data_IF_406818401061
#
_entry.id   IF_406818401061
#
_cell.length_a   1.000
_cell.length_b   1.000
_cell.length_c   1.000
_cell.angle_alpha   90.00
_cell.angle_beta   90.00
_cell.angle_gamma   90.00
#
_symmetry.space_group_name_H-M   'P 1'
#
loop_
_entity.id
_entity.type
_entity.pdbx_description
1 polymer ?
#
# COMPACT_ATOMS: atom_id res chain seq x y z
N UNK A 1 40.79 7.49 25.36
CA UNK A 1 39.37 6.64 26.03
C UNK A 1 39.49 5.09 24.99
N UNK A 2 39.77 4.84 24.78
CA UNK A 2 40.06 3.31 24.04
C UNK A 2 38.38 2.67 23.40
N UNK A 3 38.80 2.11 22.39
CA UNK A 3 37.80 1.09 21.75
C UNK A 3 36.28 0.77 22.38
N UNK A 4 35.47 1.76 22.59
CA UNK A 4 34.07 1.22 22.62
C UNK A 4 33.57 -0.29 21.46
N UNK A 5 33.14 -1.38 22.19
CA UNK A 5 32.84 -2.40 21.17
C UNK A 5 32.49 -1.95 19.58
N UNK A 6 33.20 -2.54 18.52
CA UNK A 6 32.60 -2.07 17.47
C UNK A 6 30.93 -2.52 17.32
N UNK A 7 30.38 -3.08 18.09
CA UNK A 7 28.75 -3.94 17.88
C UNK A 7 28.16 -2.70 19.18
N UNK A 8 28.84 -2.44 20.35
CA UNK A 8 27.93 -1.01 20.90
C UNK A 8 27.85 0.39 20.44
N UNK A 9 28.85 0.63 19.24
CA UNK A 9 28.63 1.59 18.38
C UNK A 9 27.09 1.51 17.56
N UNK A 10 27.36 0.31 16.93
CA UNK A 10 26.54 0.05 15.96
C UNK A 10 24.80 -0.15 16.27
N UNK A 11 25.10 -0.82 17.89
CA UNK A 11 23.77 -0.62 18.53
C UNK A 11 23.32 0.72 18.90
N UNK A 12 24.20 1.43 19.42
CA UNK A 12 23.98 2.85 19.58
C UNK A 12 23.52 3.65 18.32
N UNK A 13 23.46 3.21 17.08
CA UNK A 13 23.53 4.23 15.53
C UNK A 13 22.22 3.64 15.39
N UNK A 14 21.89 2.57 15.86
CA UNK A 14 20.78 1.70 15.66
C UNK A 14 19.13 2.71 16.68
N UNK A 15 19.89 2.31 17.61
CA UNK A 15 19.05 3.16 19.06
C UNK A 15 18.95 4.63 18.97
N UNK A 16 19.68 5.24 18.18
CA UNK A 16 19.53 6.93 17.49
C UNK A 16 18.70 7.42 16.55
N UNK A 17 18.51 5.93 15.16
CA UNK A 17 17.58 5.98 14.44
C UNK A 17 16.20 6.24 15.05
N UNK A 18 15.86 7.75 14.71
CA UNK A 18 14.23 8.05 14.70
C UNK A 18 13.20 8.05 13.87
N UNK A 19 13.35 7.10 12.19
CA UNK A 19 12.87 7.10 11.74
C UNK A 19 12.44 8.12 10.38
N UNK A 20 13.29 8.88 10.85
CA UNK A 20 13.78 10.38 9.28
C UNK A 20 13.79 9.10 8.18
N UNK A 21 13.80 10.13 6.96
CA UNK A 21 14.19 9.58 5.81
C UNK A 21 15.46 8.82 5.28
N UNK A 22 16.69 9.15 6.32
CA UNK A 22 17.20 8.62 6.18
C UNK A 22 17.84 6.53 6.60
N UNK A 23 17.19 6.42 5.43
CA UNK A 23 16.87 4.52 5.55
C UNK A 23 18.07 4.09 5.15
N UNK A 24 19.18 4.83 4.05
CA UNK A 24 20.76 4.06 4.08
C UNK A 24 21.03 4.12 4.95
N UNK A 25 21.56 4.53 6.26
CA UNK A 25 22.18 5.03 7.27
C UNK A 25 21.75 3.49 8.14
N UNK A 26 20.27 3.56 8.26
CA UNK A 26 19.72 2.08 8.83
C UNK A 26 20.54 0.51 8.29
N UNK A 27 20.35 0.80 6.98
CA UNK A 27 21.25 -0.75 6.26
C UNK A 27 22.40 -0.60 6.39
N UNK A 28 22.81 0.49 6.49
CA UNK A 28 24.47 0.47 6.40
C UNK A 28 24.78 -0.08 8.63
N UNK A 29 24.05 0.01 9.12
CA UNK A 29 23.81 -0.29 10.75
C UNK A 29 24.05 -1.59 10.56
N UNK A 30 22.41 -2.66 9.83
CA UNK A 30 22.08 -3.76 10.27
C UNK A 30 22.90 -4.84 8.89
N UNK A 31 23.45 -4.12 7.99
CA UNK A 31 24.56 -5.15 7.20
C UNK A 31 26.05 -5.16 8.20
N UNK A 32 26.51 -4.00 8.86
CA UNK A 32 27.45 -4.33 10.04
C UNK A 32 26.82 -4.93 11.21
N UNK A 33 25.90 -5.05 11.48
CA UNK A 33 25.54 -6.13 13.05
C UNK A 33 25.05 -7.34 12.38
N UNK A 34 24.54 -7.31 11.15
CA UNK A 34 24.74 -8.60 10.49
C UNK A 34 25.93 -9.25 10.51
N UNK A 35 26.97 -9.07 10.44
CA UNK A 35 28.44 -9.55 10.12
C UNK A 35 29.06 -10.01 11.23
N UNK A 36 28.33 -9.69 12.58
CA UNK A 36 28.56 -10.07 13.58
C UNK A 36 28.35 -11.26 14.02
N UNK A 37 28.76 -11.93 15.20
CA UNK A 37 27.91 -13.20 15.99
C UNK A 37 26.54 -12.94 16.68
N UNK A 38 25.35 -13.61 16.04
CA UNK A 38 23.99 -13.18 16.85
C UNK A 38 24.01 -13.04 18.28
N UNK A 39 23.65 -12.16 18.95
CA UNK A 39 23.54 -12.17 20.72
C UNK A 39 22.25 -11.37 20.80
N UNK A 40 21.66 -11.17 21.97
CA UNK A 40 20.55 -10.78 22.59
C UNK A 40 20.47 -9.42 22.52
N UNK A 41 21.24 -8.21 22.82
CA UNK A 41 21.53 -7.21 22.85
C UNK A 41 21.12 -6.80 21.27
N UNK A 42 21.62 -7.46 20.26
CA UNK A 42 21.96 -7.23 18.66
C UNK A 42 20.84 -7.26 18.14
N UNK A 43 19.77 -8.57 18.47
CA UNK A 43 18.04 -9.05 18.16
C UNK A 43 17.16 -7.80 18.76
N UNK A 44 17.83 -7.53 20.23
CA UNK A 44 16.90 -6.40 20.77
C UNK A 44 17.27 -5.24 20.22
N UNK A 45 18.30 -4.75 19.75
CA UNK A 45 18.31 -3.55 19.23
C UNK A 45 17.90 -3.27 17.62
N UNK A 46 17.85 -4.26 17.11
CA UNK A 46 17.04 -4.69 15.31
C UNK A 46 15.27 -4.25 16.28
N UNK A 47 14.92 -5.26 17.02
CA UNK A 47 13.76 -5.03 16.92
C UNK A 47 13.27 -3.96 17.66
N UNK A 48 13.64 -2.97 18.19
CA UNK A 48 13.38 -1.37 18.71
C UNK A 48 13.42 -0.60 17.60
N UNK A 49 13.93 -0.69 16.29
CA UNK A 49 13.71 -0.23 15.28
C UNK A 49 12.13 -0.65 15.21
N UNK A 50 11.63 -1.74 14.69
CA UNK A 50 10.21 -1.95 14.74
C UNK A 50 9.04 -1.20 15.95
N UNK A 51 9.63 -1.41 17.00
CA UNK A 51 9.28 -0.60 18.05
C UNK A 51 8.55 1.37 17.85
N UNK A 52 9.99 1.32 17.37
CA UNK A 52 10.00 3.33 17.21
C UNK A 52 9.09 3.42 15.23
N UNK A 53 8.99 2.38 14.57
CA UNK A 53 8.53 2.41 13.28
C UNK A 53 7.37 1.50 13.33
N UNK A 54 6.26 1.62 14.30
CA UNK A 54 5.21 0.55 14.45
C UNK A 54 4.22 0.36 12.96
N UNK A 55 4.25 1.69 12.27
CA UNK A 55 3.43 1.20 11.20
C UNK A 55 4.03 1.56 9.55
N UNK A 56 5.46 2.00 9.86
CA UNK A 56 5.72 1.87 8.71
C UNK A 56 5.95 0.27 8.24
N UNK A 57 5.20 -0.20 6.73
CA UNK A 57 4.59 -0.81 5.31
C UNK A 57 5.38 -1.03 4.02
N UNK A 58 6.99 -0.70 4.14
CA UNK A 58 7.48 -0.78 3.23
C UNK A 58 9.22 -1.63 2.82
N UNK A 59 9.77 -1.65 1.83
CA UNK A 59 10.71 -2.14 1.33
C UNK A 59 11.84 -1.74 2.51
N UNK A 60 11.76 -0.73 3.45
CA UNK A 60 12.73 0.44 4.20
C UNK A 60 12.92 -0.68 5.71
N UNK A 61 12.11 -1.36 5.93
CA UNK A 61 12.40 -2.60 7.32
C UNK A 61 12.83 -3.93 6.83
N UNK A 62 13.06 -4.25 5.35
CA UNK A 62 13.57 -5.65 4.82
C UNK A 62 14.61 -6.52 5.37
N UNK A 63 15.79 -5.00 5.55
CA UNK A 63 17.27 -5.55 5.80
C UNK A 63 16.71 -5.80 8.11
N UNK A 64 16.37 -5.16 8.27
CA UNK A 64 16.15 -5.35 9.78
C UNK A 64 15.24 -7.25 9.78
N UNK A 65 14.64 -7.46 9.01
CA UNK A 65 13.76 -8.33 8.94
C UNK A 65 14.73 -9.71 8.36
N UNK A 66 15.46 -9.44 7.23
CA UNK A 66 16.77 -10.36 6.87
C UNK A 66 17.97 -10.58 7.74
N UNK A 67 18.34 -9.40 8.45
CA UNK A 67 19.42 -9.81 9.98
C UNK A 67 18.54 -10.88 11.27
N UNK A 68 17.35 -10.38 11.41
CA UNK A 68 16.69 -11.08 12.82
C UNK A 68 16.71 -12.54 11.77
N UNK A 69 15.97 -13.09 10.89
CA UNK A 69 15.97 -14.12 10.40
C UNK A 69 17.32 -15.18 10.16
N UNK A 70 17.99 -14.63 10.30
CA UNK A 70 19.61 -14.85 10.09
C UNK A 70 20.45 -14.96 11.74
N UNK A 71 19.14 -14.98 12.58
CA UNK A 71 19.99 -15.08 14.29
C UNK A 71 19.19 -15.79 14.47
N UNK A 72 19.70 -16.90 14.91
CA UNK A 72 18.90 -18.16 15.56
C UNK A 72 18.61 -17.55 17.14
N UNK A 73 17.31 -18.18 17.17
CA UNK A 73 16.69 -17.88 18.83
C UNK A 73 16.40 -16.12 18.66
N UNK A 74 15.43 -15.44 17.63
CA UNK A 74 14.95 -14.21 17.57
C UNK A 74 13.88 -14.46 18.13
N UNK A 75 13.22 -15.21 17.92
CA UNK A 75 11.64 -15.50 17.79
C UNK A 75 10.72 -15.04 19.29
N UNK A 76 11.65 -15.78 20.76
CA UNK A 76 11.11 -14.99 21.97
C UNK A 76 11.54 -13.58 21.95
N UNK A 77 12.32 -12.88 21.80
CA UNK A 77 12.40 -11.73 21.45
C UNK A 77 11.55 -10.78 20.58
N UNK A 78 10.84 -11.48 19.75
CA UNK A 78 9.83 -11.16 18.76
C UNK A 78 8.55 -10.78 19.36
N UNK A 79 8.66 -12.31 20.06
CA UNK A 79 7.46 -12.09 20.94
C UNK A 79 6.99 -11.09 21.88
N UNK A 80 8.46 -10.89 22.58
CA UNK A 80 8.50 -9.54 23.64
C UNK A 80 8.62 -8.32 23.53
N UNK A 81 8.79 -7.98 21.94
CA UNK A 81 9.14 -7.01 21.29
C UNK A 81 7.26 -6.60 20.87
N UNK A 82 6.85 -7.40 20.26
CA UNK A 82 5.26 -7.31 20.28
C UNK A 82 4.71 -7.51 21.49
N UNK A 83 4.63 -7.75 22.48
CA UNK A 83 4.43 -7.05 23.51
C UNK A 83 4.43 -5.78 24.09
N UNK A 84 5.50 -5.87 24.16
CA UNK A 84 5.96 -4.05 24.73
C UNK A 84 5.15 -3.07 23.62
N UNK A 85 5.39 -3.37 22.04
CA UNK A 85 5.06 -2.14 21.19
C UNK A 85 4.85 -2.99 20.12
N UNK A 86 3.51 -2.87 19.58
CA UNK A 86 3.20 -3.40 18.33
C UNK A 86 3.64 -3.02 16.88
N UNK A 87 4.35 -3.82 15.95
CA UNK A 87 4.63 -3.47 14.67
C UNK A 87 3.60 -4.19 13.33
N UNK A 88 3.53 -3.41 12.35
CA UNK A 88 3.20 -3.99 11.21
C UNK A 88 4.60 -5.29 10.89
N UNK A 89 5.45 -5.22 10.99
CA UNK A 89 6.80 -5.90 10.92
C UNK A 89 6.72 -7.52 11.53
N UNK A 90 6.68 -6.94 12.48
CA UNK A 90 6.34 -8.22 13.86
C UNK A 90 5.04 -8.87 13.85
N UNK A 91 4.16 -8.26 13.22
CA UNK A 91 2.96 -9.10 12.88
C UNK A 91 3.31 -10.12 11.68
N UNK A 92 3.56 -9.05 10.61
CA UNK A 92 4.31 -9.91 9.16
C UNK A 92 5.01 -11.23 9.60
N UNK A 93 6.55 -11.03 10.29
CA UNK A 93 6.71 -11.99 10.86
C UNK A 93 6.27 -13.18 12.05
N UNK A 94 5.05 -12.93 12.42
CA UNK A 94 4.58 -14.15 12.88
C UNK A 94 3.42 -14.92 11.66
N UNK A 95 3.14 -14.19 10.78
CA UNK A 95 2.25 -14.70 9.72
C UNK A 95 3.40 -15.64 8.99
N UNK A 96 4.68 -15.07 8.95
CA UNK A 96 5.41 -15.69 8.33
C UNK A 96 5.35 -17.21 8.73
N UNK A 97 5.79 -17.06 9.70
CA UNK A 97 6.14 -18.24 10.89
C UNK A 97 4.77 -19.40 11.27
N UNK A 98 3.46 -18.66 11.36
CA UNK A 98 2.23 -19.67 10.87
C UNK A 98 2.39 -20.32 9.46
N UNK A 99 2.77 -19.51 8.55
CA UNK A 99 2.67 -20.09 7.47
C UNK A 99 3.65 -21.23 7.05
N UNK A 100 4.98 -21.09 7.84
CA UNK A 100 5.76 -22.12 7.54
C UNK A 100 5.60 -23.37 8.60
N UNK A 101 4.18 -23.67 9.64
CA UNK A 101 3.63 -24.13 10.34
C UNK A 101 4.46 -24.24 11.90
N UNK A 102 4.82 -22.92 11.78
CA UNK A 102 5.12 -22.69 13.40
C UNK A 102 4.22 -22.09 14.20
N UNK A 103 3.23 -22.53 15.39
CA UNK A 103 2.25 -22.33 15.98
C UNK A 103 2.06 -22.07 17.17
N UNK A 104 3.63 -21.82 17.52
CA UNK A 104 3.86 -21.84 18.84
C UNK A 104 5.53 -21.77 19.29
N UNK A 105 6.02 -20.57 20.11
CA UNK A 105 7.68 -20.32 19.90
C UNK A 105 7.28 -20.56 22.00
N UNK A 106 8.32 -21.08 22.41
CA UNK A 106 8.50 -21.89 23.69
C UNK A 106 6.77 -22.62 24.31
N UNK A 107 6.00 -21.33 25.16
CA UNK A 107 4.83 -21.48 25.74
C UNK A 107 3.73 -20.57 25.17
N UNK A 108 4.10 -19.67 24.01
CA UNK A 108 3.49 -18.58 23.28
C UNK A 108 2.74 -19.13 22.25
N UNK A 109 1.38 -19.53 21.95
CA UNK A 109 0.53 -19.37 20.89
C UNK A 109 0.56 -18.12 20.50
N UNK A 110 1.25 -18.31 18.65
CA UNK A 110 1.11 -17.36 18.10
C UNK A 110 -0.18 -16.80 17.63
N UNK A 111 -1.13 -17.23 17.18
CA UNK A 111 -2.25 -17.07 17.13
C UNK A 111 -3.20 -16.40 18.22
N UNK A 112 -2.87 -16.93 19.08
CA UNK A 112 -3.29 -15.98 20.42
C UNK A 112 -3.16 -15.05 21.17
N UNK A 113 -1.73 -14.57 20.71
CA UNK A 113 -0.74 -13.78 20.82
C UNK A 113 -1.08 -12.65 19.89
N UNK A 114 -1.57 -12.88 18.79
CA UNK A 114 -2.31 -11.59 17.85
C UNK A 114 -3.48 -11.15 17.96
N UNK A 115 -4.45 -12.04 18.23
CA UNK A 115 -5.66 -12.04 18.74
C UNK A 115 -5.78 -11.12 20.32
N UNK A 116 -4.82 -11.04 21.10
CA UNK A 116 -4.80 -10.12 22.08
C UNK A 116 -4.11 -9.26 22.05
N UNK A 117 -3.38 -9.00 20.94
CA UNK A 117 -2.58 -7.92 20.55
C UNK A 117 -3.73 -6.64 19.74
N UNK A 118 -4.43 -7.33 18.63
CA UNK A 118 -5.41 -6.90 18.30
C UNK A 118 -6.45 -5.91 18.70
N UNK A 119 -6.36 -6.95 19.96
CA UNK A 119 -8.08 -6.26 21.37
C UNK A 119 -6.82 -5.37 22.36
N UNK A 120 -5.93 -4.88 22.55
CA UNK A 120 -5.02 -4.18 23.40
C UNK A 120 -5.50 -2.44 23.04
N UNK A 121 -5.98 -1.55 23.98
CA UNK A 121 -6.21 -0.15 23.19
C UNK A 121 -5.32 0.46 22.99
N UNK A 122 -3.83 0.16 23.43
CA UNK A 122 -2.33 0.80 22.38
C UNK A 122 -1.59 0.34 21.01
N UNK A 123 -2.63 -0.78 20.77
CA UNK A 123 -2.10 -1.23 19.44
C UNK A 123 -2.54 -0.12 18.16
N UNK A 124 -1.48 0.54 17.60
CA UNK A 124 -1.74 1.08 16.26
C UNK A 124 -2.95 0.64 15.32
N UNK A 125 -3.25 1.63 14.79
CA UNK A 125 -4.42 1.51 13.87
C UNK A 125 -3.77 0.63 12.84
N UNK A 126 -2.65 1.03 12.11
CA UNK A 126 -1.71 -0.15 10.77
C UNK A 126 -1.60 -1.48 11.25
N UNK A 127 -1.07 -1.87 12.88
CA UNK A 127 -0.71 -2.57 13.30
C UNK A 127 -1.77 -3.84 13.18
N UNK A 128 -3.36 -3.18 14.05
CA UNK A 128 -4.36 -3.96 14.66
C UNK A 128 -4.99 -4.39 12.91
N UNK A 129 -4.87 -3.43 11.90
CA UNK A 129 -5.23 -4.04 10.46
C UNK A 129 -4.56 -5.19 10.04
N UNK A 130 -2.90 -4.84 10.12
CA UNK A 130 -2.56 -6.06 9.59
C UNK A 130 -2.79 -7.24 10.77
N UNK A 131 -2.83 -7.16 11.72
CA UNK A 131 -3.36 -8.17 12.56
C UNK A 131 -4.56 -8.66 12.26
N UNK A 132 -5.59 -7.93 11.93
CA UNK A 132 -6.80 -8.56 11.53
C UNK A 132 -6.58 -9.06 9.97
N UNK A 133 -6.18 -8.65 9.03
CA UNK A 133 -5.94 -9.99 7.69
C UNK A 133 -5.08 -10.74 8.01
N UNK A 134 -4.27 -11.07 9.43
CA UNK A 134 -3.60 -12.12 9.25
C UNK A 134 -4.98 -13.42 10.16
N UNK A 135 -5.89 -12.62 10.44
CA UNK A 135 -6.53 -13.90 11.85
C UNK A 135 -7.73 -14.08 10.57
N UNK A 136 -8.31 -13.17 9.64
CA UNK A 136 -8.96 -13.91 8.84
C UNK A 136 -8.83 -14.66 7.75
N UNK A 137 -6.87 -14.35 6.90
CA UNK A 137 -6.24 -15.44 6.22
C UNK A 137 -6.39 -16.61 6.84
N UNK A 138 -5.95 -17.09 8.22
CA UNK A 138 -5.88 -18.54 9.05
C UNK A 138 -7.35 -18.96 8.95
N UNK A 139 -8.27 -18.45 8.71
CA UNK A 139 -9.70 -18.82 9.37
C UNK A 139 -10.24 -18.14 10.55
N UNK A 140 -9.56 -17.54 10.98
CA UNK A 140 -9.58 -17.28 12.77
C UNK A 140 -10.52 -15.75 12.74
N UNK A 141 -12.05 -15.75 13.19
CA UNK A 141 -12.58 -14.72 13.48
C UNK A 141 -11.91 -14.04 14.38
N UNK A 142 -11.45 -12.71 14.47
CA UNK A 142 -11.02 -12.05 15.12
C UNK A 142 -12.15 -11.77 16.52
N UNK A 143 -11.76 -12.18 17.75
CA UNK A 143 -12.21 -12.02 18.54
C UNK A 143 -12.97 -10.51 19.36
N UNK A 144 -14.47 -10.04 19.41
CA UNK A 144 -14.76 -8.73 19.32
C UNK A 144 -14.72 -7.71 20.21
N UNK A 145 -13.64 -6.89 20.14
CA UNK A 145 -13.57 -5.62 20.80
C UNK A 145 -14.95 -5.55 21.83
N UNK A 146 -14.81 -5.11 22.89
CA UNK A 146 -16.17 -4.35 23.21
C UNK A 146 -16.60 -3.49 22.89
N UNK A 147 -17.96 -3.45 22.72
CA UNK A 147 -18.80 -2.52 21.59
C UNK A 147 -18.74 -1.24 22.03
N UNK A 148 -17.75 -0.68 20.78
CA UNK A 148 -17.99 0.70 20.82
C UNK A 148 -19.47 0.95 19.88
N UNK A 149 -20.09 1.86 20.61
CA UNK A 149 -21.52 2.11 20.03
C UNK A 149 -21.02 2.45 18.51
N UNK A 150 -22.01 2.04 17.36
CA UNK A 150 -21.97 2.60 16.57
C UNK A 150 -21.98 3.83 16.48
N UNK A 151 -21.08 4.83 15.64
CA UNK A 151 -21.70 5.99 15.39
C UNK A 151 -22.11 5.70 14.14
N UNK A 152 -23.86 6.36 14.71
CA UNK A 152 -24.62 6.62 13.45
C UNK A 152 -23.47 7.90 12.69
N UNK A 153 -23.10 7.14 11.01
CA UNK A 153 -22.58 8.07 10.17
C UNK A 153 -23.68 9.10 10.37
N UNK A 154 -23.75 10.29 11.06
CA UNK A 154 -24.34 11.69 10.58
C UNK A 154 -23.13 11.94 9.86
N UNK A 155 -23.37 12.75 8.73
CA UNK A 155 -23.59 14.01 7.93
C UNK A 155 -21.93 14.09 7.54
N UNK A 156 -21.15 13.12 7.20
CA UNK A 156 -20.32 14.07 6.27
C UNK A 156 -20.84 13.89 4.70
N UNK A 157 -21.05 15.03 3.69
CA UNK A 157 -21.13 14.77 2.60
C UNK A 157 -20.55 13.89 1.96
N UNK A 158 -21.06 12.43 1.54
CA UNK A 158 -20.15 11.81 0.13
C UNK A 158 -20.22 12.06 -0.68
N UNK A 159 -18.94 13.04 -1.07
CA UNK A 159 -18.43 13.32 -2.17
C UNK A 159 -18.13 12.25 -3.16
N UNK A 160 -19.07 12.39 -4.05
CA UNK A 160 -18.66 11.10 -5.43
C UNK A 160 -17.45 10.98 -6.05
N UNK A 161 -17.34 10.24 -6.74
CA UNK A 161 -15.83 9.89 -7.40
C UNK A 161 -15.33 11.40 -8.14
N UNK A 162 -16.23 12.13 -9.02
CA UNK A 162 -15.93 13.22 -9.91
C UNK A 162 -15.84 14.00 -8.94
N UNK A 163 -15.94 14.36 -7.68
CA UNK A 163 -15.04 15.47 -6.46
C UNK A 163 -13.56 15.18 -6.76
N UNK A 164 -13.01 13.83 -6.82
CA UNK A 164 -11.25 13.79 -7.20
C UNK A 164 -11.54 14.37 -8.42
N UNK A 165 -11.83 14.84 -9.57
CA UNK A 165 -11.57 15.73 -10.77
C UNK A 165 -10.68 17.09 -10.54
N UNK A 166 -11.22 18.13 -9.67
CA UNK A 166 -10.59 19.23 -9.57
C UNK A 166 -8.61 19.13 -8.69
N UNK A 167 -8.94 17.91 -7.97
CA UNK A 167 -7.71 17.21 -7.46
C UNK A 167 -6.94 17.30 -8.11
N UNK A 168 -6.75 16.57 -9.32
CA UNK A 168 -6.35 15.99 -10.32
C UNK A 168 -5.34 17.14 -10.72
N UNK A 169 -3.69 16.90 -11.58
CA UNK A 169 -2.75 17.69 -11.60
C UNK A 169 -2.33 18.57 -10.42
N UNK A 170 -2.92 18.30 -9.22
CA UNK A 170 -2.40 19.46 -8.32
C UNK A 170 -0.75 18.27 -7.48
N UNK A 171 -0.13 19.12 -6.71
CA UNK A 171 1.13 18.73 -6.39
C UNK A 171 1.02 17.74 -4.78
N UNK A 172 1.26 16.82 -4.47
CA UNK A 172 0.88 16.72 -3.33
C UNK A 172 1.70 17.36 -2.14
N UNK A 173 2.31 18.62 -2.38
CA UNK A 173 2.33 19.46 -1.48
C UNK A 173 1.17 21.07 -1.63
N UNK A 174 0.12 20.51 -2.41
CA UNK A 174 -1.17 21.30 -2.68
C UNK A 174 -1.61 21.36 -1.31
N UNK A 175 -2.23 22.87 -0.59
CA UNK A 175 -2.95 22.20 0.35
C UNK A 175 -4.35 21.64 0.46
N UNK A 176 -4.92 22.00 -0.70
CA UNK A 176 -6.15 22.24 -1.18
C UNK A 176 -6.71 20.66 -1.33
N UNK A 177 -5.34 19.52 -2.03
CA UNK A 177 -5.17 18.31 -1.41
C UNK A 177 -5.16 17.70 -0.80
N UNK A 178 -4.02 18.47 0.38
CA UNK A 178 -3.34 18.03 1.42
C UNK A 178 -4.80 18.18 2.41
N UNK A 179 -6.01 18.78 2.56
CA UNK A 179 -6.75 19.10 3.23
C UNK A 179 -7.61 17.66 2.56
N UNK A 180 -8.08 17.70 1.23
CA UNK A 180 -8.97 16.59 1.11
C UNK A 180 -8.46 15.24 1.46
N UNK A 181 -6.95 15.13 1.68
CA UNK A 181 -6.79 13.77 2.12
C UNK A 181 -6.81 13.85 3.47
N UNK A 182 -6.75 14.54 4.07
CA UNK A 182 -7.32 14.61 5.74
C UNK A 182 -8.55 14.60 5.85
N UNK A 183 -9.47 14.69 5.04
CA UNK A 183 -11.12 14.66 5.31
C UNK A 183 -11.44 13.05 4.91
N UNK A 184 -10.31 12.54 4.17
CA UNK A 184 -10.85 11.17 3.88
C UNK A 184 -9.96 10.06 5.20
N UNK A 185 -9.45 10.79 6.01
CA UNK A 185 -8.99 10.37 7.26
C UNK A 185 -7.28 9.55 6.62
N UNK A 186 -6.80 9.73 5.45
CA UNK A 186 -5.28 9.54 5.25
C UNK A 186 -4.42 10.25 5.79
N UNK A 187 -2.98 10.01 5.97
CA UNK A 187 -2.14 10.69 5.80
C UNK A 187 -1.59 11.42 4.77
N UNK A 188 -1.17 12.86 4.86
CA UNK A 188 -0.42 13.69 2.85
C UNK A 188 0.37 12.94 2.81
N UNK A 189 0.83 11.61 3.27
CA UNK A 189 2.74 11.69 3.06
C UNK A 189 2.43 10.51 1.60
N UNK A 190 3.25 11.34 0.74
CA UNK A 190 3.21 10.64 -0.43
C UNK A 190 4.17 9.50 -0.36
N UNK A 191 3.45 7.88 -0.46
CA UNK A 191 4.81 6.62 -0.12
C UNK A 191 5.26 7.15 -1.65
N UNK A 192 7.14 7.64 -1.35
CA UNK A 192 7.60 7.69 -2.74
C UNK A 192 7.69 6.09 -3.27
N UNK A 193 8.01 5.79 -4.85
CA UNK A 193 8.22 5.03 -5.63
C UNK A 193 9.37 5.74 -7.00
N UNK A 194 10.25 4.96 -7.89
CA UNK A 194 11.33 5.76 -8.11
C UNK A 194 10.70 6.91 -9.15
N UNK A 195 9.49 6.69 -9.80
CA UNK A 195 8.43 7.80 -11.03
C UNK A 195 7.44 8.05 -10.24
N UNK A 196 6.67 6.96 -9.24
CA UNK A 196 5.67 7.53 -8.98
C UNK A 196 5.70 7.16 -7.37
N UNK A 197 3.98 7.70 -6.60
CA UNK A 197 3.66 7.68 -5.16
C UNK A 197 2.68 7.24 -4.93
N UNK A 198 1.79 6.85 -4.06
CA UNK A 198 0.81 6.57 -3.66
C UNK A 198 0.26 6.88 -2.34
N UNK A 199 -0.66 7.57 -2.03
CA UNK A 199 -1.80 7.45 -0.87
C UNK A 199 -3.07 6.44 -0.95
N UNK A 200 -2.62 5.46 -0.02
CA UNK A 200 -3.41 4.21 0.06
C UNK A 200 -4.53 4.88 1.16
N UNK A 201 -5.45 4.86 1.59
CA UNK A 201 -6.70 5.12 2.65
C UNK A 201 -7.63 3.92 2.80
N UNK A 202 -7.31 2.95 3.04
CA UNK A 202 -8.02 1.89 2.87
C UNK A 202 -9.01 1.77 3.47
N UNK A 203 -9.53 2.40 4.86
CA UNK A 203 -10.82 2.83 5.28
C UNK A 203 -12.26 3.31 4.58
N UNK A 204 -11.14 4.44 3.53
CA UNK A 204 -11.74 5.56 2.76
C UNK A 204 -12.41 4.42 1.30
N UNK A 205 -11.67 3.79 0.89
CA UNK A 205 -11.74 2.87 -0.14
C UNK A 205 -11.20 3.78 -1.53
N UNK A 206 -10.09 4.29 -0.96
CA UNK A 206 -9.33 5.09 -2.19
C UNK A 206 -8.25 5.41 -2.01
N UNK A 207 -7.55 4.85 -3.43
CA UNK A 207 -6.20 4.94 -3.58
C UNK A 207 -5.70 6.33 -4.52
N UNK A 208 -4.57 7.09 -4.52
CA UNK A 208 -4.29 8.34 -4.95
C UNK A 208 -2.90 8.10 -5.08
N UNK A 209 -2.96 7.95 -6.80
CA UNK A 209 -1.33 8.08 -7.75
C UNK A 209 -0.98 9.19 -8.18
N UNK A 210 0.45 8.96 -7.56
CA UNK A 210 0.86 10.52 -7.98
C UNK A 210 2.14 10.03 -8.99
N UNK A 211 2.77 11.01 -9.83
CA UNK A 211 3.34 10.69 -10.91
C UNK A 211 4.61 12.01 -10.50
N UNK A 212 5.53 11.79 -10.72
CA UNK A 212 6.76 12.90 -10.89
C UNK A 212 6.78 13.64 -12.08
N UNK A 213 6.40 14.88 -11.38
CA UNK A 213 6.66 16.20 -12.39
C UNK A 213 7.35 15.94 -14.04
N UNK A 214 8.74 15.41 -13.89
CA UNK A 214 9.67 15.17 -15.18
C UNK A 214 9.01 14.06 -15.82
N UNK A 215 8.44 12.75 -15.09
CA UNK A 215 7.90 11.68 -16.15
C UNK A 215 6.49 12.59 -17.34
N UNK A 216 5.90 13.32 -16.52
CA UNK A 216 4.83 13.76 -16.90
C UNK A 216 5.08 14.64 -18.24
N UNK A 217 5.92 15.90 -17.94
CA UNK A 217 6.87 16.47 -18.71
C UNK A 217 7.84 16.26 -19.97
N UNK A 218 7.79 14.23 -19.81
CA UNK A 218 8.07 13.49 -21.02
C UNK A 218 10.14 13.66 -20.87
N UNK A 219 10.09 13.56 -19.57
CA UNK A 219 11.41 13.48 -19.04
C UNK A 219 11.67 12.02 -17.62
N UNK A 220 11.27 11.17 -18.28
CA UNK A 220 11.14 10.25 -17.46
C UNK A 220 12.37 10.32 -16.64
N UNK A 221 13.88 10.08 -17.44
CA UNK A 221 15.13 9.34 -16.48
C UNK A 221 15.72 10.62 -15.89
N UNK A 222 15.05 11.75 -15.60
CA UNK A 222 15.42 12.60 -14.56
C UNK A 222 14.91 12.73 -13.27
N UNK A 223 13.83 11.67 -13.59
CA UNK A 223 13.08 11.43 -12.04
C UNK A 223 13.09 12.28 -10.91
N UNK A 224 12.81 13.77 -11.41
CA UNK A 224 13.10 14.81 -10.42
C UNK A 224 11.66 15.54 -10.37
N UNK A 225 11.49 16.48 -9.41
CA UNK A 225 10.55 17.34 -9.73
C UNK A 225 9.67 16.83 -8.33
N UNK A 226 8.25 17.57 -8.33
CA UNK A 226 6.96 17.35 -7.56
C UNK A 226 6.01 16.23 -7.98
N UNK A 227 6.07 15.43 -7.10
CA UNK A 227 4.72 14.29 -7.19
C UNK A 227 3.57 15.39 -7.58
N UNK A 228 2.84 14.52 -8.40
CA UNK A 228 1.64 15.47 -9.26
C UNK A 228 0.81 14.14 -9.48
N UNK A 229 -0.42 14.47 -8.60
CA UNK A 229 -1.69 13.69 -8.62
C UNK A 229 -2.23 13.43 -9.95
N UNK A 230 -2.47 12.20 -10.32
CA UNK A 230 -2.55 11.91 -11.99
C UNK A 230 -3.77 10.68 -12.06
N UNK A 231 -3.88 10.19 -10.91
CA UNK A 231 -5.11 9.00 -10.75
C UNK A 231 -5.89 9.01 -9.04
N UNK A 232 -6.97 9.10 -9.20
CA UNK A 232 -8.02 8.64 -8.18
C UNK A 232 -8.51 7.64 -8.10
N UNK A 233 -8.32 6.57 -7.58
CA UNK A 233 -8.60 5.03 -7.71
C UNK A 233 -9.70 4.74 -6.68
N UNK A 234 -10.89 4.06 -6.47
CA UNK A 234 -12.25 3.80 -5.45
C UNK A 234 -12.18 2.27 -5.51
N UNK A 235 -12.38 1.56 -4.58
CA UNK A 235 -12.70 0.23 -4.03
C UNK A 235 -13.54 -0.28 -3.69
N UNK A 236 -14.43 -0.92 -4.27
CA UNK A 236 -15.26 -2.51 -3.78
C UNK A 236 -14.30 -2.90 -2.16
N UNK A 237 -15.10 -3.33 -1.44
CA UNK A 237 -15.12 -4.19 -0.06
C UNK A 237 -14.39 -5.16 -0.28
N UNK A 238 -13.59 -5.34 0.04
CA UNK A 238 -12.27 -6.61 0.28
C UNK A 238 -11.11 -6.51 -0.77
N UNK A 239 -11.70 -5.64 -1.83
CA UNK A 239 -10.46 -5.67 -3.10
C UNK A 239 -9.29 -5.12 -2.60
N UNK A 240 -7.75 -5.81 -2.45
CA UNK A 240 -6.72 -5.71 -2.07
C UNK A 240 -6.82 -4.77 -0.88
N UNK A 241 -7.72 -5.17 0.56
CA UNK A 241 -7.89 -5.27 1.59
C UNK A 241 -8.54 -3.79 1.90
N UNK A 242 -9.71 -3.21 0.98
CA UNK A 242 -9.52 -1.66 1.07
C UNK A 242 -11.17 -2.30 1.37
N UNK A 243 -11.80 -1.22 2.46
CA UNK A 243 -13.16 -0.87 2.50
C UNK A 243 -14.12 -0.31 1.58
N UNK A 244 -15.28 -0.77 1.21
CA UNK A 244 -16.24 0.01 -0.02
C UNK A 244 -15.96 1.25 0.13
N UNK A 245 -15.57 2.40 -0.56
CA UNK A 245 -15.62 3.47 -1.40
C UNK A 245 -17.39 4.16 -1.04
N UNK A 246 -17.78 4.95 0.12
CA UNK A 246 -18.91 5.05 0.32
C UNK A 246 -19.64 6.37 -0.58
N UNK A 247 -18.84 7.08 -1.37
CA UNK A 247 -19.64 7.91 -2.10
C UNK A 247 -19.96 7.40 -3.35
N UNK A 248 -20.90 8.41 -4.27
CA UNK A 248 -21.56 8.39 -5.47
C UNK A 248 -20.65 7.78 -7.07
N UNK A 249 -20.86 6.82 -7.18
CA UNK A 249 -19.56 6.42 -8.86
C UNK A 249 -20.87 7.20 -9.55
N UNK A 250 -20.28 7.11 -11.33
CA UNK A 250 -21.02 7.87 -12.21
C UNK A 250 -21.79 6.97 -12.77
N UNK A 251 -22.99 7.85 -12.99
CA UNK A 251 -24.22 7.49 -13.63
C UNK A 251 -24.79 6.52 -12.03
N UNK A 252 -24.88 6.62 -10.92
CA UNK A 252 -25.32 5.97 -10.07
C UNK A 252 -25.16 4.42 -10.07
N UNK A 253 -23.80 4.20 -10.58
CA UNK A 253 -23.27 2.88 -10.52
C UNK A 253 -23.09 2.21 -9.22
N UNK A 254 -23.06 1.17 -9.03
CA UNK A 254 -22.83 0.33 -8.03
C UNK A 254 -21.58 -0.63 -7.91
N UNK A 255 -20.71 -0.65 -6.80
CA UNK A 255 -20.05 -1.95 -6.80
C UNK A 255 -20.32 -3.39 -6.92
N UNK A 256 -20.10 -4.22 -7.13
CA UNK A 256 -20.76 -5.47 -7.92
C UNK A 256 -21.61 -5.19 -9.20
N UNK A 257 -21.92 -4.10 -9.90
CA UNK A 257 -22.50 -3.75 -11.12
C UNK A 257 -22.06 -4.82 -12.24
N UNK A 258 -22.38 -5.68 -12.85
CA UNK A 258 -22.02 -6.05 -14.08
C UNK A 258 -21.04 -5.45 -14.59
N UNK A 259 -20.57 -5.89 -15.71
CA UNK A 259 -19.52 -5.37 -17.01
C UNK A 259 -20.86 -5.24 -17.81
N UNK A 260 -21.67 -6.26 -18.19
CA UNK A 260 -23.04 -5.88 -19.30
C UNK A 260 -23.65 -4.85 -18.69
N UNK A 261 -23.95 -4.75 -17.65
CA UNK A 261 -24.99 -3.61 -17.08
C UNK A 261 -24.31 -2.38 -16.99
N UNK A 262 -22.83 -2.18 -16.51
CA UNK A 262 -21.97 -0.95 -16.76
C UNK A 262 -22.23 -0.25 -17.73
N UNK A 263 -21.77 -0.93 -19.49
CA UNK A 263 -22.41 -1.08 -20.32
C UNK A 263 -23.65 -0.41 -21.04
N UNK A 264 -24.31 -1.36 -20.33
CA UNK A 264 -26.17 -0.49 -20.39
C UNK A 264 -26.28 0.36 -20.35
N UNK A 265 -25.64 1.25 -19.18
CA UNK A 265 -25.81 2.50 -18.43
C UNK A 265 -25.01 3.24 -19.17
N UNK A 266 -23.65 2.98 -19.17
CA UNK A 266 -22.72 3.90 -19.63
C UNK A 266 -22.47 3.77 -21.23
N UNK A 267 -23.18 3.64 -22.05
CA UNK A 267 -22.96 3.02 -23.59
C UNK A 267 -21.83 2.40 -23.92
N UNK A 268 -21.41 2.36 -25.12
CA UNK A 268 -20.45 1.89 -25.73
C UNK A 268 -19.10 2.35 -25.16
N UNK A 269 -17.99 1.74 -24.41
CA UNK A 269 -16.87 2.16 -24.27
C UNK A 269 -15.60 2.78 -25.10
N UNK A 270 -14.97 3.51 -25.10
CA UNK A 270 -13.92 3.84 -26.05
C UNK A 270 -12.85 3.04 -26.03
N UNK A 271 -12.29 2.41 -25.60
CA UNK A 271 -11.96 1.12 -24.92
C UNK A 271 -11.82 0.26 -24.09
N UNK A 272 -11.31 -0.83 -24.28
CA UNK A 272 -11.76 -2.01 -23.36
C UNK A 272 -10.38 -3.06 -23.56
N UNK A 273 -10.15 -3.49 -22.64
CA UNK A 273 -8.92 -4.47 -22.19
C UNK A 273 -9.37 -5.74 -21.17
N UNK A 274 -8.00 -6.54 -21.08
CA UNK A 274 -7.58 -7.27 -20.34
C UNK A 274 -6.61 -7.57 -19.84
N UNK A 275 -6.23 -8.20 -18.53
CA UNK A 275 -4.52 -8.60 -18.39
C UNK A 275 -3.87 -7.79 -17.66
N UNK A 276 -4.61 -6.56 -17.13
CA UNK A 276 -3.38 -5.84 -16.39
C UNK A 276 -3.82 -6.26 -14.47
N UNK A 277 -2.40 -6.44 -14.46
CA UNK A 277 -2.31 -6.27 -13.02
C UNK A 277 -2.29 -4.96 -11.92
N UNK A 278 -2.77 -4.37 -11.43
CA UNK A 278 -2.63 -3.07 -10.57
C UNK A 278 -2.11 -3.88 -9.32
N UNK A 279 -0.19 -4.30 -9.00
CA UNK A 279 -0.08 -4.70 -7.63
C UNK A 279 -0.76 -6.24 -7.82
N UNK A 280 -1.23 -6.78 -6.57
CA UNK A 280 -1.14 -8.07 -6.63
C UNK A 280 -3.08 -8.57 -7.30
N UNK A 281 -3.92 -7.24 -7.16
CA UNK A 281 -4.96 -7.47 -8.49
C UNK A 281 -4.75 -8.08 -9.51
N UNK A 282 -5.34 -8.80 -10.19
CA UNK A 282 -5.75 -8.96 -11.66
C UNK A 282 -7.14 -9.20 -12.08
N UNK A 283 -7.11 -7.86 -12.53
CA UNK A 283 -8.40 -7.51 -13.19
C UNK A 283 -8.14 -7.87 -14.65
N UNK A 284 -9.01 -8.97 -14.77
CA UNK A 284 -9.24 -9.86 -16.06
C UNK A 284 -9.90 -8.98 -17.20
N UNK A 285 -10.89 -7.57 -16.97
CA UNK A 285 -11.12 -6.91 -17.83
C UNK A 285 -11.13 -5.44 -17.28
N UNK A 286 -11.37 -4.88 -18.62
CA UNK A 286 -11.44 -3.20 -17.93
C UNK A 286 -12.35 -2.80 -18.90
N UNK A 287 -13.32 -1.35 -18.92
CA UNK A 287 -14.02 -0.23 -20.04
C UNK A 287 -13.15 0.64 -19.64
N UNK A 288 -13.26 1.59 -20.35
CA UNK A 288 -12.76 3.26 -20.55
C UNK A 288 -13.90 3.68 -20.76
N UNK A 289 -14.01 5.25 -20.03
CA UNK A 289 -15.17 6.11 -20.87
C UNK A 289 -14.61 7.08 -20.60
N UNK A 290 -15.22 8.57 -21.69
CA UNK A 290 -14.94 9.85 -21.08
C UNK A 290 -15.93 10.57 -20.69
N UNK A 291 -15.94 10.97 -19.46
CA UNK A 291 -16.89 11.88 -19.05
C UNK A 291 -16.07 13.15 -18.97
N UNK A 292 -17.34 14.28 -19.32
CA UNK A 292 -17.09 15.59 -19.38
C UNK A 292 -16.13 15.84 -20.37
N UNK A 293 -15.76 15.12 -21.54
CA UNK A 293 -14.86 15.57 -22.18
C UNK A 293 -13.30 15.76 -21.17
N UNK A 294 -13.35 15.56 -20.24
CA UNK A 294 -12.17 15.80 -19.26
C UNK A 294 -11.61 14.46 -18.67
N UNK A 295 -12.50 14.02 -18.09
CA UNK A 295 -11.79 12.76 -17.54
C UNK A 295 -12.17 11.61 -18.53
N UNK A 296 -11.13 11.00 -17.35
CA UNK A 296 -11.18 9.28 -18.32
C UNK A 296 -11.04 8.47 -16.88
N UNK A 297 -12.84 7.59 -17.55
CA UNK A 297 -12.92 6.82 -16.09
C UNK A 297 -12.71 5.41 -16.75
N UNK A 298 -12.08 4.72 -15.61
CA UNK A 298 -11.77 2.84 -16.13
C UNK A 298 -12.32 2.20 -15.25
N UNK A 299 -13.09 1.08 -15.83
CA UNK A 299 -14.09 0.28 -14.35
C UNK A 299 -12.99 -1.17 -15.08
N UNK A 300 -13.08 -1.55 -13.46
CA UNK A 300 -12.40 -3.13 -13.83
C UNK A 300 -12.96 -3.44 -12.99
N UNK A 301 -13.05 -4.88 -13.89
CA UNK A 301 -14.20 -5.69 -13.00
C UNK A 301 -13.68 -7.29 -12.26
N UNK A 302 -13.91 -7.21 -11.31
CA UNK A 302 -13.56 -8.93 -10.38
C UNK A 302 -13.42 -10.33 -11.32
N UNK A 303 -12.18 -10.57 -11.45
CA UNK A 303 -12.16 -12.32 -12.32
C UNK A 303 -13.16 -13.06 -12.44
N UNK A 304 -13.86 -12.89 -10.56
CA UNK A 304 -14.41 -14.41 -10.61
C UNK A 304 -15.84 -14.04 -10.70
N UNK A 305 -16.30 -12.66 -10.10
CA UNK A 305 -17.86 -12.38 -10.20
C UNK A 305 -18.30 -11.50 -11.52
N UNK A 306 -17.16 -10.92 -12.48
CA UNK A 306 -17.69 -10.11 -12.99
C UNK A 306 -18.10 -8.91 -12.95
N UNK A 307 -18.26 -8.57 -11.50
CA UNK A 307 -18.97 -7.18 -11.05
C UNK A 307 -17.65 -6.39 -10.66
N UNK A 308 -18.12 -4.67 -10.98
CA UNK A 308 -17.52 -4.00 -10.70
C UNK A 308 -16.96 -3.52 -9.22
N UNK A 309 -15.19 -3.84 -9.04
CA UNK A 309 -14.57 -4.12 -8.20
C UNK A 309 -13.50 -2.55 -7.95
N UNK A 310 -13.37 -2.06 -9.14
CA UNK A 310 -12.45 -1.02 -8.77
C UNK A 310 -12.51 0.17 -10.08
N UNK A 311 -12.83 2.12 -9.74
CA UNK A 311 -13.26 2.52 -10.56
C UNK A 311 -12.09 3.46 -10.36
N UNK A 312 -10.97 3.92 -11.69
CA UNK A 312 -10.23 5.02 -11.71
C UNK A 312 -10.73 6.07 -12.22
N UNK A 313 -10.10 7.45 -11.67
CA UNK A 313 -10.31 8.49 -12.21
C UNK A 313 -9.32 9.60 -12.98
N UNK A 314 -9.17 9.63 -14.09
CA UNK A 314 -7.66 10.48 -14.54
C UNK A 314 -7.60 11.56 -15.56
N UNK A 315 -7.03 12.58 -15.69
CA UNK A 315 -7.37 13.62 -16.78
C UNK A 315 -6.87 13.04 -18.16
N UNK A 316 -7.85 13.41 -18.96
CA UNK A 316 -7.72 12.82 -20.03
C UNK A 316 -6.44 13.68 -20.95
N UNK A 317 -6.00 14.99 -20.63
CA UNK A 317 -5.09 15.97 -21.57
C UNK A 317 -3.60 14.82 -20.62
N UNK A 318 -3.68 14.30 -19.89
CA UNK A 318 -2.68 13.88 -19.73
C UNK A 318 -2.18 12.06 -20.06
N UNK A 319 -2.91 11.92 -21.17
CA UNK A 319 -2.55 11.01 -22.35
C UNK A 319 -2.48 11.59 -23.15
N UNK A 320 -0.43 11.85 -23.13
CA UNK A 320 0.14 11.74 -24.53
C UNK A 320 -0.13 11.17 -25.68
N UNK A 321 -0.74 11.94 -26.65
CA UNK A 321 -1.14 11.37 -28.07
C UNK A 321 0.08 11.06 -28.56
N UNK A 322 0.43 9.78 -28.92
CA UNK A 322 1.34 9.34 -29.31
C UNK A 322 1.29 9.88 -30.62
N UNK A 323 2.27 10.96 -30.75
CA UNK A 323 2.28 10.58 -32.70
C UNK A 323 2.74 9.39 -32.99
N UNK A 324 2.38 8.95 -34.23
CA UNK A 324 2.74 7.61 -34.47
C UNK A 324 4.31 7.91 -34.91
N UNK A 325 4.77 7.54 -34.70
CA UNK A 325 6.57 7.23 -34.75
C UNK A 325 6.52 6.99 -36.40
N UNK A 326 7.19 8.36 -36.92
CA UNK A 326 7.31 7.76 -38.15
C UNK A 326 8.49 7.11 -38.41
N UNK A 327 8.36 5.72 -38.94
CA UNK A 327 9.30 4.72 -39.21
C UNK A 327 9.92 3.83 -38.40
N UNK A 328 8.98 2.51 -38.17
CA UNK A 328 9.30 1.07 -38.26
C UNK A 328 8.26 0.40 -38.76
N UNK A 329 8.66 0.08 -39.97
CA UNK A 329 7.94 -0.84 -40.88
C UNK A 329 8.54 -2.79 -40.94
N UNK A 330 8.06 -2.98 -39.45
CA UNK A 330 8.65 -4.32 -39.57
C UNK A 330 8.21 -4.74 -38.12
N UNK A 331 7.04 -5.11 -37.78
CA UNK A 331 6.68 -6.23 -37.00
C UNK A 331 4.90 -5.76 -36.61
N UNK A 332 3.95 -6.50 -37.25
CA UNK A 332 2.45 -6.25 -36.66
C UNK A 332 2.58 -7.25 -35.43
N UNK A 333 2.51 -6.21 -34.19
CA UNK A 333 2.51 -6.34 -33.16
C UNK A 333 1.63 -5.36 -32.60
N UNK A 334 0.58 -5.19 -32.25
CA UNK A 334 -0.14 -4.05 -31.64
C UNK A 334 -0.04 -4.29 -29.87
N UNK A 335 1.16 -3.59 -29.53
CA UNK A 335 1.55 -3.49 -28.66
C UNK A 335 1.24 -2.27 -27.92
N UNK A 336 0.12 -1.38 -28.07
CA UNK A 336 0.16 -0.02 -27.11
C UNK A 336 1.05 0.42 -26.11
N UNK A 337 2.40 0.72 -25.95
CA UNK A 337 3.02 1.21 -24.34
C UNK A 337 2.13 1.87 -23.72
N UNK A 338 1.21 1.80 -23.01
CA UNK A 338 0.59 2.48 -21.83
C UNK A 338 2.10 2.61 -21.18
N UNK A 339 1.76 3.55 -19.93
CA UNK A 339 2.68 4.18 -18.94
C UNK A 339 2.24 3.07 -18.06
N UNK A 340 2.00 1.62 -18.21
CA UNK A 340 1.88 0.57 -17.15
C UNK A 340 2.46 -0.38 -17.82
N UNK A 341 4.17 -0.09 -17.03
CA UNK A 341 5.13 -0.91 -17.31
C UNK A 341 4.80 -1.69 -16.24
N UNK A 342 3.94 -2.90 -16.02
CA UNK A 342 3.91 -3.75 -14.97
C UNK A 342 4.89 -4.59 -15.05
N UNK A 343 5.99 -4.31 -14.10
CA UNK A 343 7.07 -5.19 -13.84
C UNK A 343 6.53 -6.54 -13.03
N UNK A 344 6.81 -7.54 -14.36
CA UNK A 344 7.12 -9.00 -13.88
C UNK A 344 7.80 -9.27 -12.72
N UNK A 345 7.63 -9.04 -11.50
CA UNK A 345 8.47 -9.91 -10.49
C UNK A 345 8.89 -11.49 -10.86
N UNK A 346 10.54 -11.17 -11.52
CA UNK A 346 11.16 -13.00 -11.49
C UNK A 346 11.64 -13.08 -10.60
N UNK A 347 10.71 -14.36 -10.09
CA UNK A 347 11.20 -15.37 -9.02
C UNK A 347 12.92 -15.60 -8.76
N UNK A 348 13.22 -15.22 -8.13
CA UNK A 348 14.84 -15.86 -7.49
C UNK A 348 14.64 -16.79 -6.03
#
# INVERSE_FOLDING_TARGET
MKSKDPAEREIAALDAYDGDDAWDGLDECVDALSKKKPSAARMDALLRVFERCPEVDGEELKSVVHALEKMAGYEPRLIASMKRAPSVYAARMFNRMLNAGTKTVGKVKLMALLQETASRGDTPDGVREEIHDILEHHDVKPKAAPAAKKPAQKGSPSRGLLSFGPLLARTADDPVLIAAIKALGGTARVKPSDERGFVSIKKAGVELAFTKKSVLDGDPGAHKGPYVLTQAGVYADGESGYKQFVGELPNKLAFGTTRADVRKVMGKPEESGGGGAFGPLKFKEWDRYRLEKKYLVDFSYHPETNGLGLVDIRLARLEKKEEPRRGNKGTKGSGVNYYSTIFVCRQF
#
